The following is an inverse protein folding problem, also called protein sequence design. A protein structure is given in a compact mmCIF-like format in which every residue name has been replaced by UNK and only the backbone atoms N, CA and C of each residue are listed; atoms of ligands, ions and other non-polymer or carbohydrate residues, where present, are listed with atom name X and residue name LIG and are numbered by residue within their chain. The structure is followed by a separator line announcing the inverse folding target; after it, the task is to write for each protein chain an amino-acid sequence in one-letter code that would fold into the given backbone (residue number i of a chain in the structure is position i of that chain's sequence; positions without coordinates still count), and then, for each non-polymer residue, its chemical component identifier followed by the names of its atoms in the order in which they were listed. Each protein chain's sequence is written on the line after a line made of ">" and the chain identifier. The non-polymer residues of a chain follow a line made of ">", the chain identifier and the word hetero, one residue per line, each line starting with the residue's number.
data_IF_876442385068
#
_entry.id   IF_876442385068
#
_cell.length_a   1.000
_cell.length_b   1.000
_cell.length_c   1.000
_cell.angle_alpha   90.00
_cell.angle_beta   90.00
_cell.angle_gamma   90.00
#
_symmetry.space_group_name_H-M   'P 1'
#
loop_
_entity.id
_entity.type
_entity.pdbx_description
1 polymer ?
#
# COMPACT_ATOMS: atom_id res chain seq x y z
N UNK A 1 48.74 -45.18 18.98
CA UNK A 1 47.50 -44.80 20.09
C UNK A 1 46.99 -43.99 19.36
N UNK A 2 46.03 -43.95 18.65
CA UNK A 2 45.27 -43.13 18.02
C UNK A 2 44.28 -42.50 18.83
N UNK A 3 44.44 -41.05 19.36
CA UNK A 3 43.82 -40.22 20.07
C UNK A 3 42.27 -40.17 19.29
N UNK A 4 40.98 -39.98 19.37
CA UNK A 4 39.82 -39.88 18.75
C UNK A 4 39.03 -39.07 19.86
N UNK A 5 39.56 -37.44 18.96
CA UNK A 5 38.53 -36.66 19.17
C UNK A 5 37.25 -36.43 19.09
N UNK A 6 36.82 -36.30 19.92
CA UNK A 6 34.89 -36.66 19.95
C UNK A 6 33.80 -35.54 18.65
N UNK A 7 33.48 -36.35 17.72
CA UNK A 7 32.76 -35.43 16.65
C UNK A 7 31.40 -34.84 17.55
N UNK A 8 31.31 -34.54 18.35
CA UNK A 8 29.90 -33.97 18.99
C UNK A 8 29.52 -32.72 19.59
N UNK A 9 30.62 -31.92 19.64
CA UNK A 9 30.59 -30.82 19.74
C UNK A 9 30.30 -29.68 18.68
N UNK A 10 30.02 -29.90 17.46
CA UNK A 10 29.65 -29.56 16.36
C UNK A 10 28.67 -29.42 15.96
N UNK A 11 28.08 -30.88 16.20
CA UNK A 11 26.38 -31.33 15.64
C UNK A 11 25.50 -30.32 16.57
N UNK A 12 25.62 -29.94 17.84
CA UNK A 12 24.61 -29.70 18.76
C UNK A 12 24.50 -27.91 18.28
N UNK A 13 25.69 -27.46 17.96
CA UNK A 13 26.29 -26.25 17.43
C UNK A 13 25.40 -25.71 16.10
N UNK A 14 25.35 -26.50 14.96
CA UNK A 14 24.96 -25.80 13.55
C UNK A 14 23.56 -26.69 14.19
N UNK A 15 23.15 -26.99 14.39
CA UNK A 15 21.70 -27.47 14.81
C UNK A 15 20.52 -26.18 15.63
N UNK A 16 21.49 -26.08 16.56
CA UNK A 16 20.99 -24.37 17.18
C UNK A 16 21.63 -23.32 16.76
N UNK A 17 22.27 -22.91 15.53
CA UNK A 17 22.70 -22.05 14.85
C UNK A 17 21.53 -21.58 14.08
N UNK A 18 20.76 -23.18 13.33
CA UNK A 18 20.20 -22.84 11.97
C UNK A 18 19.03 -22.35 12.71
N UNK A 19 18.22 -23.14 13.96
CA UNK A 19 17.23 -22.52 14.38
C UNK A 19 16.86 -21.25 14.69
N UNK A 20 18.20 -20.52 15.55
CA UNK A 20 18.56 -19.23 15.61
C UNK A 20 18.06 -18.36 14.38
N UNK A 21 19.02 -18.57 13.45
CA UNK A 21 19.35 -17.75 12.49
C UNK A 21 17.59 -18.05 11.26
N UNK A 22 17.36 -19.01 11.12
CA UNK A 22 15.65 -19.07 10.83
C UNK A 22 14.67 -18.46 11.74
N UNK A 23 14.53 -18.01 13.28
CA UNK A 23 13.98 -17.51 13.91
C UNK A 23 14.21 -16.09 13.73
N UNK A 24 15.36 -15.61 13.51
CA UNK A 24 15.26 -14.42 12.89
C UNK A 24 14.97 -13.83 11.75
N UNK A 25 15.82 -14.31 10.75
CA UNK A 25 14.87 -14.82 9.14
C UNK A 25 13.55 -14.13 9.43
N UNK A 26 12.69 -15.18 10.11
CA UNK A 26 11.06 -15.12 9.91
C UNK A 26 10.53 -13.93 10.92
N UNK A 27 11.14 -13.49 11.64
CA UNK A 27 11.08 -12.26 12.51
C UNK A 27 11.38 -10.63 11.15
N UNK A 28 11.93 -11.23 10.78
CA UNK A 28 13.09 -9.66 9.90
C UNK A 28 11.82 -9.66 8.80
N UNK A 29 11.50 -10.86 8.12
CA UNK A 29 10.17 -11.04 7.05
C UNK A 29 8.79 -10.17 7.28
N UNK A 30 8.16 -10.70 8.54
CA UNK A 30 7.19 -10.24 9.12
C UNK A 30 7.12 -8.37 9.43
N UNK A 31 8.68 -8.20 10.15
CA UNK A 31 8.55 -6.68 10.28
C UNK A 31 8.67 -6.17 9.33
N UNK A 32 9.10 -6.71 7.73
CA UNK A 32 9.19 -5.99 6.29
C UNK A 32 8.08 -5.81 6.03
N UNK A 33 7.17 -6.97 5.92
CA UNK A 33 5.80 -6.90 5.52
C UNK A 33 4.64 -6.18 6.57
N UNK A 34 4.89 -5.88 7.50
CA UNK A 34 4.03 -4.96 8.30
C UNK A 34 4.28 -3.56 8.04
N UNK A 35 5.62 -3.02 8.08
CA UNK A 35 5.59 -1.79 7.56
C UNK A 35 5.19 -1.45 6.25
N UNK A 36 5.57 -2.28 5.22
CA UNK A 36 4.88 -2.30 4.03
C UNK A 36 3.49 -2.47 4.02
N UNK A 37 2.74 -3.02 4.36
CA UNK A 37 1.71 -3.19 4.79
C UNK A 37 1.14 -1.35 5.30
N UNK A 38 1.67 -1.20 6.35
CA UNK A 38 1.25 0.24 6.76
C UNK A 38 1.54 1.43 5.79
N UNK A 39 2.59 1.71 5.53
CA UNK A 39 2.50 2.55 4.21
C UNK A 39 2.08 2.70 3.15
N UNK A 40 0.64 1.39 3.36
CA UNK A 40 -0.19 1.16 2.17
C UNK A 40 -1.60 1.85 2.79
N UNK A 41 -1.71 2.34 4.26
CA UNK A 41 -3.19 2.92 5.02
C UNK A 41 -3.29 4.16 4.64
N UNK A 42 -2.28 4.86 4.22
CA UNK A 42 -2.75 6.30 4.57
C UNK A 42 -1.93 6.91 2.93
N UNK A 43 -2.67 6.32 2.04
CA UNK A 43 -3.06 7.68 1.05
C UNK A 43 -4.59 7.24 0.04
N UNK A 44 -5.01 8.45 1.03
CA UNK A 44 -6.05 9.00 0.31
C UNK A 44 -5.31 10.23 -0.06
N UNK A 45 -4.14 10.08 -1.18
CA UNK A 45 -4.43 10.99 -2.87
C UNK A 45 -5.65 10.83 -3.15
N UNK A 46 -6.43 12.13 -3.29
CA UNK A 46 -7.35 12.74 -4.04
C UNK A 46 -6.14 12.82 -5.39
N UNK A 47 -6.64 11.46 -6.29
CA UNK A 47 -5.98 11.46 -7.62
C UNK A 47 -6.69 12.63 -8.50
N UNK A 48 -6.30 13.99 -8.55
CA UNK A 48 -6.74 14.77 -10.00
C UNK A 48 -6.89 13.98 -10.80
N UNK A 49 -8.16 13.64 -11.06
CA UNK A 49 -8.45 12.91 -12.68
C UNK A 49 -8.95 13.43 -13.16
N UNK A 50 -8.80 13.55 -14.09
CA UNK A 50 -9.04 14.83 -15.26
C UNK A 50 -10.77 15.30 -15.36
N UNK A 51 -11.22 16.37 -14.66
CA UNK A 51 -12.18 17.18 -14.62
C UNK A 51 -12.97 17.44 -16.07
N UNK A 52 -13.93 16.99 -16.73
CA UNK A 52 -14.49 17.39 -17.81
C UNK A 52 -15.47 18.66 -17.02
N UNK A 53 -14.33 20.06 -17.68
CA UNK A 53 -15.60 20.92 -17.57
C UNK A 53 -16.32 21.15 -18.08
N UNK A 54 -17.74 21.57 -17.38
CA UNK A 54 -19.08 22.08 -17.95
C UNK A 54 -18.94 23.27 -18.48
N UNK A 55 -19.45 22.97 -20.01
CA UNK A 55 -19.20 24.95 -20.67
C UNK A 55 -18.79 24.88 -21.85
N UNK A 56 -18.70 26.20 -22.40
CA UNK A 56 -17.54 26.23 -23.52
C UNK A 56 -16.84 27.89 -23.08
N UNK A 57 -16.87 28.62 -24.47
CA UNK A 57 -15.69 30.10 -24.10
C UNK A 57 -16.34 30.68 -23.25
N UNK A 58 -17.74 31.08 -23.27
CA UNK A 58 -18.48 31.98 -22.35
C UNK A 58 -19.15 31.67 -20.70
N UNK A 59 -19.53 32.70 -20.08
CA UNK A 59 -20.02 32.61 -18.74
C UNK A 59 -20.71 31.65 -18.50
N UNK A 60 -20.94 30.27 -17.84
CA UNK A 60 -21.70 29.55 -17.06
C UNK A 60 -21.81 29.85 -15.50
N UNK A 61 -23.51 30.03 -15.39
CA UNK A 61 -23.83 29.98 -13.85
C UNK A 61 -24.30 28.53 -13.28
N UNK A 62 -23.70 27.55 -12.52
CA UNK A 62 -24.58 26.60 -11.46
C UNK A 62 -25.27 27.39 -10.76
N UNK A 63 -26.63 26.77 -10.68
CA UNK A 63 -27.36 26.97 -9.62
C UNK A 63 -27.95 25.71 -8.38
N UNK A 64 -27.43 24.70 -8.76
CA UNK A 64 -27.45 23.73 -7.72
C UNK A 64 -26.93 22.00 -8.06
N UNK A 65 -26.57 21.36 -7.68
CA UNK A 65 -25.43 20.30 -7.69
C UNK A 65 -25.72 19.19 -6.88
N UNK A 66 -25.75 17.89 -7.33
CA UNK A 66 -26.05 16.59 -6.80
C UNK A 66 -25.29 15.22 -7.01
N UNK A 67 -24.91 14.48 -6.06
CA UNK A 67 -24.51 13.03 -6.19
C UNK A 67 -25.21 12.21 -6.20
N UNK A 68 -25.02 11.38 -6.75
CA UNK A 68 -25.59 9.98 -6.62
C UNK A 68 -24.47 8.73 -6.03
N UNK A 69 -25.38 7.61 -5.37
CA UNK A 69 -24.19 6.62 -4.85
C UNK A 69 -23.24 6.10 -5.57
N UNK A 70 -23.12 6.09 -7.43
CA UNK A 70 -21.84 5.58 -7.74
C UNK A 70 -21.22 6.95 -8.31
N UNK A 71 -21.24 8.18 -7.56
CA UNK A 71 -20.51 8.51 -8.04
C UNK A 71 -20.43 9.95 -8.81
N UNK A 72 -21.40 9.81 -9.92
CA UNK A 72 -22.39 10.53 -10.73
C UNK A 72 -22.52 12.33 -10.30
N UNK A 73 -22.15 13.09 -10.56
CA UNK A 73 -22.40 14.54 -10.45
C UNK A 73 -22.95 15.17 -11.26
N UNK A 74 -24.03 15.80 -10.78
CA UNK A 74 -24.96 16.21 -11.46
C UNK A 74 -25.24 17.59 -11.60
N UNK A 75 -25.06 19.00 -12.68
CA UNK A 75 -25.17 20.52 -11.94
C UNK A 75 -26.17 21.02 -12.89
N UNK A 76 -27.04 21.14 -12.66
CA UNK A 76 -27.88 22.74 -13.14
C UNK A 76 -27.88 24.17 -13.16
N UNK A 77 -28.16 24.65 -14.20
CA UNK A 77 -27.84 26.46 -14.42
C UNK A 77 -27.69 26.89 -15.82
N UNK A 78 -27.19 27.61 -16.08
CA UNK A 78 -26.83 28.24 -16.96
C UNK A 78 -25.69 28.14 -17.50
N UNK A 79 -25.75 27.36 -18.85
CA UNK A 79 -24.41 26.67 -20.06
C UNK A 79 -24.66 27.38 -20.87
N UNK A 80 -23.60 28.18 -21.31
CA UNK A 80 -23.81 29.52 -22.44
C UNK A 80 -22.13 28.80 -23.08
N UNK A 81 -22.00 28.75 -24.82
CA UNK A 81 -21.73 28.17 -25.68
C UNK A 81 -20.92 26.75 -25.28
N UNK A 82 -22.00 26.02 -25.08
CA UNK A 82 -21.91 24.43 -25.17
C UNK A 82 -21.61 23.91 -26.85
#
# INVERSE_FOLDING_TARGET
>A
MKALIPKLVSTRLLVGLGFKTFRVFVLIVGLAMLFIYYEGVAHAEAVYSFTKTIGGTNGDFGQSATADSNGNVYITGYFSGT
#
